data_IF_900400187767
#
_entry.id   IF_900400187767
#
_cell.length_a   1.000
_cell.length_b   1.000
_cell.length_c   1.000
_cell.angle_alpha   90.00
_cell.angle_beta   90.00
_cell.angle_gamma   90.00
#
_symmetry.space_group_name_H-M   'P 1'
#
loop_
_entity.id
_entity.type
_entity.pdbx_description
1 polymer ?
#
# COMPACT_ATOMS: atom_id res chain seq x y z
N UNK A 1 4.68 -44.57 -26.88
CA UNK A 1 3.97 -44.29 -25.94
C UNK A 1 3.05 -42.94 -25.88
N UNK A 2 1.72 -43.23 -26.22
CA UNK A 2 1.44 -41.76 -26.78
C UNK A 2 0.56 -41.17 -25.60
N UNK A 3 0.40 -39.90 -24.49
CA UNK A 3 -0.40 -39.80 -23.98
C UNK A 3 -1.67 -39.60 -24.35
N UNK A 4 -2.69 -40.00 -23.25
CA UNK A 4 -4.60 -39.44 -24.07
C UNK A 4 -4.89 -38.59 -24.08
N UNK A 5 -5.31 -38.39 -24.88
CA UNK A 5 -5.81 -36.64 -25.44
C UNK A 5 -7.40 -36.64 -25.01
N UNK A 6 -7.56 -36.65 -23.72
CA UNK A 6 -8.94 -36.85 -22.79
C UNK A 6 -9.25 -35.92 -21.80
N UNK A 7 -9.76 -34.96 -22.12
CA UNK A 7 -10.42 -33.84 -21.31
C UNK A 7 -10.25 -32.77 -21.53
N UNK A 8 -11.09 -32.34 -22.73
CA UNK A 8 -11.39 -30.91 -23.10
C UNK A 8 -12.77 -31.06 -23.48
N UNK A 9 -13.57 -30.85 -22.60
CA UNK A 9 -14.72 -30.32 -22.32
C UNK A 9 -15.74 -31.11 -21.65
N UNK A 10 -17.12 -30.96 -21.27
CA UNK A 10 -17.29 -29.44 -20.86
C UNK A 10 -17.54 -29.42 -19.17
N UNK A 11 -16.66 -27.96 -18.90
CA UNK A 11 -17.25 -28.06 -16.99
C UNK A 11 -18.54 -27.58 -17.27
N UNK A 12 -19.38 -27.61 -18.30
CA UNK A 12 -20.57 -27.00 -17.80
C UNK A 12 -21.59 -28.43 -17.37
N UNK A 13 -21.31 -29.39 -17.55
CA UNK A 13 -21.81 -30.75 -17.11
C UNK A 13 -22.14 -30.61 -15.53
N UNK A 14 -20.87 -30.14 -14.83
CA UNK A 14 -20.95 -30.51 -13.64
C UNK A 14 -21.88 -29.48 -12.67
N UNK A 15 -21.97 -28.55 -13.21
CA UNK A 15 -22.62 -27.17 -12.91
C UNK A 15 -24.21 -27.02 -12.65
N UNK A 16 -24.88 -28.68 -12.30
CA UNK A 16 -26.20 -29.14 -12.06
C UNK A 16 -26.85 -28.83 -10.20
N UNK A 17 -25.33 -29.21 -9.62
CA UNK A 17 -25.35 -29.04 -8.46
C UNK A 17 -25.98 -27.22 -7.66
N UNK A 18 -27.01 -27.10 -7.05
CA UNK A 18 -27.61 -25.70 -6.72
C UNK A 18 -26.57 -25.05 -5.82
N UNK A 19 -26.19 -25.65 -4.93
CA UNK A 19 -24.96 -25.01 -4.14
C UNK A 19 -23.68 -24.32 -4.89
N UNK A 20 -23.51 -25.06 -5.77
CA UNK A 20 -21.87 -24.99 -6.99
C UNK A 20 -22.82 -23.74 -7.47
N UNK A 21 -23.81 -23.84 -8.51
CA UNK A 21 -24.51 -22.69 -9.14
C UNK A 21 -24.38 -21.29 -8.36
N UNK A 22 -24.70 -21.47 -6.76
CA UNK A 22 -24.85 -20.01 -6.06
C UNK A 22 -23.67 -19.86 -5.77
N UNK A 23 -22.56 -20.42 -5.70
CA UNK A 23 -21.07 -20.12 -5.14
C UNK A 23 -20.37 -19.67 -6.97
N UNK A 24 -20.77 -20.01 -7.51
CA UNK A 24 -20.14 -19.48 -8.79
C UNK A 24 -20.80 -17.93 -9.59
N UNK A 25 -21.98 -18.16 -9.40
CA UNK A 25 -22.73 -17.01 -9.37
C UNK A 25 -22.10 -15.44 -8.46
N UNK A 26 -21.47 -16.25 -7.37
CA UNK A 26 -21.34 -15.09 -6.49
C UNK A 26 -19.65 -14.85 -6.46
N UNK A 27 -18.41 -15.53 -7.17
CA UNK A 27 -17.35 -15.92 -6.78
C UNK A 27 -17.01 -15.26 -8.27
N UNK A 28 -18.02 -15.36 -9.92
CA UNK A 28 -17.43 -15.55 -10.73
C UNK A 28 -18.29 -14.24 -11.51
N UNK A 29 -19.98 -14.64 -11.73
CA UNK A 29 -20.15 -13.65 -12.47
C UNK A 29 -20.74 -11.63 -11.53
N UNK A 30 -20.68 -12.21 -10.10
CA UNK A 30 -20.59 -10.90 -9.23
C UNK A 30 -19.38 -10.30 -9.44
N UNK A 31 -18.37 -10.97 -9.37
CA UNK A 31 -16.70 -10.30 -9.75
C UNK A 31 -16.72 -9.81 -10.90
N UNK A 32 -17.42 -10.00 -12.13
CA UNK A 32 -17.12 -9.45 -13.38
C UNK A 32 -18.19 -8.20 -13.30
N UNK A 33 -18.65 -8.02 -12.22
CA UNK A 33 -19.97 -6.99 -12.57
C UNK A 33 -19.37 -6.01 -11.44
N UNK A 34 -18.26 -6.13 -10.31
CA UNK A 34 -17.29 -5.45 -9.58
C UNK A 34 -16.11 -4.96 -10.76
N UNK A 35 -16.20 -5.09 -11.96
CA UNK A 35 -15.08 -4.74 -12.92
C UNK A 35 -15.03 -3.33 -12.34
N UNK A 36 -13.81 -2.38 -11.54
CA UNK A 36 -13.55 -1.16 -10.98
C UNK A 36 -13.25 -0.37 -12.48
N UNK A 37 -14.63 0.30 -12.29
CA UNK A 37 -14.78 1.69 -13.13
C UNK A 37 -13.28 2.72 -13.28
N UNK A 38 -13.07 3.05 -14.44
CA UNK A 38 -11.96 4.07 -14.81
C UNK A 38 -12.01 5.40 -13.42
N UNK A 39 -13.57 5.91 -13.59
CA UNK A 39 -13.90 6.45 -12.25
C UNK A 39 -13.35 6.25 -11.04
N UNK A 40 -13.71 4.78 -10.67
CA UNK A 40 -13.26 4.04 -9.46
C UNK A 40 -12.08 4.56 -8.91
N UNK A 41 -11.19 4.05 -10.20
CA UNK A 41 -9.66 4.27 -9.89
C UNK A 41 -9.10 5.89 -9.81
N UNK A 42 -9.45 6.35 -10.08
CA UNK A 42 -9.40 7.50 -10.40
C UNK A 42 -9.36 8.47 -8.76
N UNK A 43 -10.75 7.87 -8.10
CA UNK A 43 -11.02 8.13 -7.11
C UNK A 43 -10.12 7.49 -6.08
N UNK A 44 -10.17 6.38 -6.28
CA UNK A 44 -9.12 5.37 -5.32
C UNK A 44 -7.68 6.31 -5.17
N UNK A 45 -7.50 6.13 -6.09
CA UNK A 45 -5.86 7.12 -6.51
C UNK A 45 -6.04 8.49 -6.09
N UNK A 46 -7.34 9.22 -6.05
CA UNK A 46 -7.07 10.73 -5.82
C UNK A 46 -7.19 10.74 -3.95
N UNK A 47 -8.14 9.92 -3.40
CA UNK A 47 -8.09 9.46 -2.57
C UNK A 47 -6.99 9.61 -1.48
N UNK A 48 -5.92 8.11 -1.77
CA UNK A 48 -4.91 7.46 -1.43
C UNK A 48 -3.71 8.66 -1.68
N UNK A 49 -3.69 9.77 -2.35
CA UNK A 49 -2.47 10.73 -2.53
C UNK A 49 -3.09 11.65 -1.80
N UNK A 50 -4.64 12.13 -1.70
CA UNK A 50 -5.13 13.18 -0.43
C UNK A 50 -4.79 13.13 0.90
N UNK A 51 -4.68 11.57 1.22
CA UNK A 51 -5.08 11.02 2.43
C UNK A 51 -3.38 11.03 2.52
N UNK A 52 -2.71 10.92 2.11
CA UNK A 52 -1.22 10.95 2.44
C UNK A 52 -0.75 12.26 2.42
N UNK A 53 -1.26 13.45 1.56
CA UNK A 53 -0.98 14.78 1.99
C UNK A 53 -0.98 15.17 3.32
N UNK A 54 -2.23 15.26 3.42
CA UNK A 54 -3.22 15.34 4.68
C UNK A 54 -2.14 14.74 5.69
N UNK A 55 -1.38 13.79 5.82
CA UNK A 55 -1.22 12.81 7.25
C UNK A 55 0.06 13.75 7.11
N UNK A 56 0.75 13.87 6.07
CA UNK A 56 2.28 14.18 5.98
C UNK A 56 2.17 15.72 5.93
N UNK A 57 1.12 16.84 6.19
CA UNK A 57 0.95 18.02 6.37
C UNK A 57 0.76 18.30 7.59
N UNK A 58 -0.41 16.81 8.68
CA UNK A 58 -0.08 16.86 10.39
C UNK A 58 0.95 16.79 11.33
N UNK A 59 1.78 15.70 10.03
CA UNK A 59 3.08 15.66 10.88
C UNK A 59 4.14 16.53 10.61
N UNK A 60 4.18 17.53 9.61
CA UNK A 60 4.99 18.03 9.54
C UNK A 60 5.26 19.31 9.65
N UNK A 61 3.83 20.26 9.60
CA UNK A 61 3.37 21.71 9.57
C UNK A 61 2.50 22.18 11.00
N UNK A 62 1.67 21.08 11.05
CA UNK A 62 0.23 21.24 11.50
C UNK A 62 0.54 21.72 13.19
N UNK A 63 0.06 22.39 13.87
CA UNK A 63 0.62 22.91 15.34
C UNK A 63 -0.91 21.81 16.60
N UNK A 64 -0.31 21.33 17.06
CA UNK A 64 -1.49 20.48 17.75
C UNK A 64 -1.09 20.88 19.13
N UNK A 65 -0.66 22.27 19.67
CA UNK A 65 0.02 22.62 20.92
C UNK A 65 0.48 21.31 21.98
N UNK A 66 1.01 21.87 22.99
CA UNK A 66 1.50 21.38 24.18
C UNK A 66 1.23 19.38 24.72
N UNK A 67 0.12 19.20 23.81
CA UNK A 67 -0.17 17.86 24.40
C UNK A 67 -0.38 16.53 23.93
N UNK A 68 -0.47 15.47 24.51
CA UNK A 68 0.40 14.12 23.62
C UNK A 68 -0.95 14.21 22.48
N UNK A 69 -0.67 13.59 21.12
CA UNK A 69 -1.44 13.43 20.21
C UNK A 69 -1.02 12.29 19.33
N UNK A 70 -2.30 11.55 18.71
CA UNK A 70 -1.70 10.30 17.82
C UNK A 70 -0.72 10.16 16.71
N UNK A 71 -0.18 11.87 16.51
CA UNK A 71 0.92 12.00 15.44
C UNK A 71 2.51 12.49 16.49
N UNK A 72 2.34 12.34 17.65
CA UNK A 72 3.28 12.78 18.03
C UNK A 72 4.37 11.81 18.03
N UNK A 73 4.38 10.47 18.14
CA UNK A 73 5.23 9.53 17.97
C UNK A 73 6.24 9.63 16.50
N UNK A 74 5.14 9.76 15.45
CA UNK A 74 5.68 9.91 14.35
C UNK A 74 6.32 11.48 14.13
N UNK A 75 5.84 12.37 14.82
CA UNK A 75 6.54 13.59 14.69
C UNK A 75 8.03 13.62 14.76
N UNK A 76 8.25 12.91 16.40
CA UNK A 76 9.34 12.85 16.65
C UNK A 76 10.89 12.10 15.96
N UNK A 77 9.73 11.31 15.41
CA UNK A 77 10.68 10.50 14.39
C UNK A 77 11.48 11.26 12.87
N UNK A 78 9.95 11.99 12.70
CA UNK A 78 10.46 12.93 11.45
C UNK A 78 11.57 13.61 11.45
N UNK A 79 11.25 14.57 12.82
CA UNK A 79 12.17 15.20 13.40
C UNK A 79 13.71 15.22 13.52
N UNK A 80 13.67 13.90 14.24
CA UNK A 80 15.11 13.21 13.94
C UNK A 80 15.54 12.63 13.27
N UNK A 81 14.57 12.04 11.86
CA UNK A 81 15.49 12.15 10.34
C UNK A 81 15.56 13.44 9.92
N UNK A 82 14.95 14.84 10.27
CA UNK A 82 15.37 16.25 9.92
C UNK A 82 16.82 16.39 10.28
N UNK A 83 16.59 16.21 11.33
CA UNK A 83 18.18 16.52 12.51
C UNK A 83 19.48 15.67 11.47
N UNK A 84 19.22 14.84 11.47
CA UNK A 84 20.52 13.03 10.83
C UNK A 84 20.78 13.26 9.43
N UNK A 85 19.86 14.25 8.72
CA UNK A 85 19.96 14.90 7.23
C UNK A 85 20.76 15.71 6.97
N UNK A 86 20.73 16.97 8.08
CA UNK A 86 21.35 17.60 8.08
C UNK A 86 22.41 17.98 9.21
N UNK A 87 22.58 17.01 9.80
CA UNK A 87 24.18 16.59 10.78
C UNK A 87 24.90 15.50 10.49
N UNK A 88 26.22 15.79 10.36
CA UNK A 88 27.19 14.63 9.94
C UNK A 88 26.39 13.58 10.77
N UNK A 89 26.48 12.32 10.29
CA UNK A 89 26.27 11.03 11.16
C UNK A 89 27.74 10.93 11.90
N UNK A 90 27.95 10.18 13.01
CA UNK A 90 29.33 10.22 13.92
C UNK A 90 29.72 8.86 13.08
N UNK A 91 29.24 8.36 12.28
CA UNK A 91 30.05 7.73 10.85
C UNK A 91 31.16 8.37 10.53
N UNK A 92 30.39 9.34 9.22
CA UNK A 92 30.48 10.49 8.82
C UNK A 92 31.71 11.32 9.12
N UNK A 93 31.37 11.37 10.06
CA UNK A 93 32.42 12.21 11.18
C UNK A 93 33.83 10.83 11.19
N UNK A 94 33.58 10.52 11.30
CA UNK A 94 35.06 9.85 11.77
C UNK A 94 35.84 9.11 10.67
N UNK A 95 34.81 9.26 9.41
CA UNK A 95 35.56 9.05 7.90
C UNK A 95 36.13 10.24 7.28
N UNK A 96 35.44 11.84 7.71
CA UNK A 96 35.76 12.84 7.43
C UNK A 96 37.54 13.14 8.32
N UNK A 97 37.18 13.01 9.68
CA UNK A 97 38.43 12.76 10.43
C UNK A 97 39.58 11.96 9.69
N UNK A 98 39.49 10.46 9.24
CA UNK A 98 40.48 10.23 8.78
C UNK A 98 41.06 10.22 7.07
N UNK A 99 40.00 11.31 6.62
CA UNK A 99 40.31 11.92 5.19
C UNK A 99 41.37 13.02 5.63
N UNK A 100 41.06 13.73 7.26
CA UNK A 100 42.05 14.70 7.28
C UNK A 100 40.93 16.15 7.04
N UNK A 101 40.20 16.05 6.74
CA UNK A 101 38.83 17.34 5.95
C UNK A 101 38.23 18.28 7.08
N UNK A 102 38.48 17.56 8.63
CA UNK A 102 38.05 18.20 9.93
C UNK A 102 39.41 18.42 10.44
#
# INVERSE_FOLDING_TARGET
>A
MSFPKEATAPIREQIQDPRLIGKYRRRVLSAESLKPTLTSKFIGFFATTFSIGIFGYFVLYHDFGMEYHCFTPIRRWAHRKRLEFWTLSSEEEKELREQGKL
#
